data_IF_266381741610
#
_entry.id   IF_266381741610
#
_cell.length_a   1.000
_cell.length_b   1.000
_cell.length_c   1.000
_cell.angle_alpha   90.00
_cell.angle_beta   90.00
_cell.angle_gamma   90.00
#
_symmetry.space_group_name_H-M   'P 1'
#
loop_
_entity.id
_entity.type
_entity.pdbx_description
1 polymer ?
#
# COMPACT_ATOMS: atom_id res chain seq x y z
N UNK A 1 33.70 10.62 4.54
CA UNK A 1 34.26 9.40 4.61
C UNK A 1 35.12 9.01 5.96
N UNK A 2 34.26 8.07 6.86
CA UNK A 2 35.17 7.49 8.00
C UNK A 2 35.99 6.81 7.28
N UNK A 3 37.64 6.58 8.27
CA UNK A 3 38.42 5.42 7.71
C UNK A 3 37.73 4.39 7.97
N UNK A 4 37.86 3.69 7.01
CA UNK A 4 37.53 1.82 7.01
C UNK A 4 38.69 1.29 7.75
N UNK A 5 39.65 1.73 7.92
CA UNK A 5 41.00 0.37 8.47
C UNK A 5 40.75 0.49 10.07
N UNK A 6 40.12 0.43 10.71
CA UNK A 6 40.04 0.01 12.04
C UNK A 6 40.36 -1.43 12.07
N UNK A 7 41.89 -1.79 12.55
CA UNK A 7 42.29 -3.18 12.43
C UNK A 7 40.62 -3.78 13.50
N UNK A 8 40.87 -4.94 13.52
CA UNK A 8 40.08 -5.97 14.03
C UNK A 8 40.73 -6.20 15.13
N UNK A 9 39.87 -5.85 16.97
CA UNK A 9 40.44 -6.13 17.95
C UNK A 9 40.30 -7.90 18.12
N UNK A 10 41.65 -8.47 17.28
CA UNK A 10 41.73 -10.04 17.54
C UNK A 10 41.65 -9.88 19.04
N UNK A 11 40.88 -10.31 19.58
CA UNK A 11 40.82 -10.60 21.25
C UNK A 11 40.97 -12.25 21.05
N UNK A 12 42.22 -12.78 21.03
CA UNK A 12 42.62 -14.21 21.24
C UNK A 12 42.27 -15.01 22.88
N UNK A 13 41.40 -15.71 22.69
CA UNK A 13 41.45 -16.67 23.69
C UNK A 13 42.76 -17.19 24.61
N UNK A 14 42.19 -16.46 25.28
CA UNK A 14 43.18 -16.88 27.05
C UNK A 14 43.38 -18.31 26.88
N UNK A 15 42.77 -19.48 26.31
CA UNK A 15 42.70 -20.68 26.81
C UNK A 15 43.72 -21.86 26.07
N UNK A 16 43.36 -20.74 24.57
CA UNK A 16 43.76 -22.12 22.92
C UNK A 16 44.99 -20.83 21.91
N UNK A 17 44.06 -19.23 22.01
CA UNK A 17 44.70 -18.76 21.01
C UNK A 17 43.79 -18.67 20.13
N UNK A 18 42.87 -19.49 19.93
CA UNK A 18 41.85 -18.88 18.92
C UNK A 18 40.88 -17.68 18.94
N UNK A 19 40.09 -17.21 17.87
CA UNK A 19 39.57 -16.08 17.24
C UNK A 19 38.29 -16.25 18.61
N UNK A 20 37.88 -14.74 18.96
CA UNK A 20 37.03 -14.08 19.52
C UNK A 20 35.60 -14.16 18.74
N UNK A 21 34.50 -15.14 19.02
CA UNK A 21 32.97 -14.68 17.84
C UNK A 21 32.92 -13.54 19.29
N UNK A 22 32.33 -12.49 18.81
CA UNK A 22 31.15 -11.31 20.12
C UNK A 22 30.19 -11.54 19.53
N UNK A 23 29.06 -12.00 20.69
CA UNK A 23 27.74 -11.65 20.49
C UNK A 23 27.33 -10.51 21.40
N UNK A 24 27.70 -9.55 20.85
CA UNK A 24 27.30 -7.90 21.75
C UNK A 24 25.31 -7.96 22.41
N UNK A 25 24.49 -8.38 21.36
CA UNK A 25 23.00 -8.41 21.93
C UNK A 25 23.00 -9.34 23.02
N UNK A 26 23.56 -10.67 23.22
CA UNK A 26 23.79 -11.40 24.31
C UNK A 26 24.44 -10.80 25.11
N UNK A 27 25.60 -10.47 25.23
CA UNK A 27 26.58 -10.09 26.20
C UNK A 27 27.17 -10.94 26.42
N UNK A 28 27.36 -11.77 25.34
CA UNK A 28 28.95 -13.05 25.35
C UNK A 28 29.76 -12.95 24.46
N UNK A 29 30.49 -13.35 24.83
CA UNK A 29 31.59 -14.32 23.36
C UNK A 29 32.13 -15.73 23.81
N UNK A 30 32.27 -16.04 22.64
CA UNK A 30 31.96 -17.55 22.02
C UNK A 30 34.00 -17.42 21.26
N UNK A 31 34.96 -18.76 22.01
CA UNK A 31 35.63 -18.67 21.18
C UNK A 31 35.86 -19.71 19.76
N UNK A 32 36.01 -19.56 18.79
CA UNK A 32 35.54 -19.86 18.02
C UNK A 32 36.19 -21.82 17.68
N UNK A 33 37.37 -21.77 18.81
CA UNK A 33 38.37 -22.81 18.11
C UNK A 33 37.61 -23.96 18.97
N UNK A 34 37.85 -23.94 20.68
CA UNK A 34 37.30 -24.38 21.89
C UNK A 34 36.25 -23.93 22.43
N UNK A 35 35.36 -22.98 22.00
CA UNK A 35 33.87 -23.11 22.13
C UNK A 35 33.74 -22.81 23.63
N UNK A 36 34.67 -22.19 24.58
CA UNK A 36 34.77 -21.48 25.51
C UNK A 36 33.68 -20.26 25.61
N UNK A 37 33.14 -19.65 26.55
CA UNK A 37 32.05 -18.38 26.98
C UNK A 37 32.68 -17.88 27.66
N UNK A 38 32.45 -16.53 27.74
CA UNK A 38 32.62 -15.75 28.32
C UNK A 38 31.78 -14.20 28.62
N UNK A 39 31.25 -13.62 29.40
CA UNK A 39 30.64 -12.82 29.43
C UNK A 39 31.82 -11.19 28.70
N UNK A 40 30.90 -10.44 27.58
CA UNK A 40 32.07 -9.63 26.57
C UNK A 40 32.35 -8.44 27.59
N UNK A 41 31.96 -8.51 28.78
CA UNK A 41 32.43 -7.20 29.47
C UNK A 41 33.53 -7.35 29.94
N UNK A 42 34.16 -8.77 30.17
CA UNK A 42 35.42 -9.14 30.98
C UNK A 42 36.22 -9.33 29.84
N UNK A 43 35.91 -8.84 28.60
CA UNK A 43 36.70 -9.27 27.48
C UNK A 43 37.30 -7.81 26.40
N UNK A 44 35.79 -7.01 26.49
CA UNK A 44 35.96 -5.72 25.76
C UNK A 44 36.18 -4.90 26.71
N UNK A 45 37.83 -3.96 26.49
CA UNK A 45 37.90 -2.54 27.30
C UNK A 45 37.03 -1.51 27.45
N UNK A 46 36.44 -1.00 28.55
CA UNK A 46 35.70 0.22 28.56
C UNK A 46 34.43 -0.05 27.94
N UNK A 47 33.74 -1.37 28.02
CA UNK A 47 32.26 -1.67 27.42
C UNK A 47 31.28 -0.92 28.45
N UNK A 48 30.96 -0.66 29.08
CA UNK A 48 30.01 0.77 29.99
C UNK A 48 29.85 1.33 28.99
N UNK A 49 30.86 1.86 28.24
CA UNK A 49 30.87 2.61 26.98
C UNK A 49 29.94 2.40 25.91
N UNK A 50 29.48 1.23 25.74
CA UNK A 50 28.60 0.77 24.80
C UNK A 50 27.28 0.29 25.06
N UNK A 51 26.98 0.17 26.57
CA UNK A 51 25.93 -0.92 27.01
C UNK A 51 25.01 -0.19 26.65
N UNK A 52 24.68 1.22 26.82
CA UNK A 52 23.61 2.57 26.09
C UNK A 52 23.30 1.70 24.56
N UNK A 53 24.42 1.95 24.14
CA UNK A 53 24.28 1.77 22.45
C UNK A 53 23.54 0.19 22.52
N UNK A 54 24.22 -0.99 22.45
CA UNK A 54 23.79 -2.13 23.00
C UNK A 54 22.30 -2.40 23.09
N UNK A 55 22.45 -1.50 24.03
CA UNK A 55 20.53 -1.42 24.79
C UNK A 55 19.69 -1.10 23.72
N UNK A 56 19.87 0.27 23.30
CA UNK A 56 18.84 0.88 22.00
C UNK A 56 18.79 -0.34 20.78
N UNK A 57 19.99 -0.94 20.18
CA UNK A 57 19.97 -1.70 19.00
C UNK A 57 18.96 -3.07 19.86
N UNK A 58 19.05 -3.58 20.88
CA UNK A 58 17.95 -4.75 21.86
C UNK A 58 16.74 -4.05 21.30
N UNK A 59 16.45 -3.00 21.96
CA UNK A 59 14.89 -2.33 22.07
C UNK A 59 14.36 -2.11 20.52
N UNK A 60 15.55 -2.14 19.84
CA UNK A 60 15.13 -1.92 17.75
C UNK A 60 14.95 -2.82 17.51
N UNK A 61 15.43 -4.20 17.88
CA UNK A 61 15.39 -5.62 17.32
C UNK A 61 13.91 -5.88 18.06
N UNK A 62 14.02 -5.89 19.13
CA UNK A 62 12.83 -6.22 19.91
C UNK A 62 11.33 -6.05 19.25
N UNK A 63 11.34 -4.28 18.84
CA UNK A 63 10.42 -3.46 18.32
C UNK A 63 10.01 -4.14 16.72
N UNK A 64 10.68 -4.43 15.77
CA UNK A 64 10.79 -4.82 14.85
C UNK A 64 10.17 -6.65 14.77
N UNK A 65 10.56 -7.16 15.72
CA UNK A 65 10.13 -8.57 16.14
C UNK A 65 8.69 -9.15 16.81
N UNK A 66 8.45 -7.86 17.88
CA UNK A 66 7.57 -7.72 18.58
C UNK A 66 6.05 -6.98 17.81
N UNK A 67 6.28 -6.03 17.65
CA UNK A 67 5.37 -4.62 16.99
C UNK A 67 4.47 -5.25 15.58
N UNK A 68 3.40 -4.21 15.29
CA UNK A 68 2.48 -4.81 13.97
C UNK A 68 2.81 -3.19 13.77
N UNK A 69 3.25 -2.11 13.93
CA UNK A 69 2.45 -0.74 14.01
C UNK A 69 3.40 0.03 13.02
N UNK A 70 3.24 0.69 12.30
CA UNK A 70 4.41 1.46 11.29
C UNK A 70 5.12 2.69 11.85
N UNK A 71 4.41 3.33 12.81
CA UNK A 71 4.84 4.45 13.95
C UNK A 71 6.27 3.26 14.89
N UNK A 72 6.03 2.31 15.13
CA UNK A 72 7.18 1.43 15.82
C UNK A 72 8.36 1.14 14.70
N UNK A 73 8.13 0.87 12.99
CA UNK A 73 9.17 0.60 12.33
C UNK A 73 9.94 1.90 12.24
N UNK A 74 9.38 3.45 12.54
CA UNK A 74 10.44 4.46 12.51
C UNK A 74 10.87 4.83 13.95
N UNK A 75 10.24 4.54 15.18
CA UNK A 75 11.32 4.57 16.34
C UNK A 75 12.04 3.28 16.10
N UNK A 76 12.03 2.70 15.65
CA UNK A 76 12.89 0.72 15.41
C UNK A 76 14.18 1.90 14.21
N UNK A 77 13.94 2.49 13.66
CA UNK A 77 14.89 3.03 12.64
C UNK A 77 15.68 4.69 13.47
N UNK A 78 14.54 4.93 13.98
CA UNK A 78 15.80 6.61 14.72
C UNK A 78 16.64 5.61 15.89
N UNK A 79 16.48 4.51 16.77
CA UNK A 79 17.57 3.92 17.52
C UNK A 79 18.25 3.52 17.04
N UNK A 80 18.43 2.78 16.03
CA UNK A 80 19.80 2.49 14.82
C UNK A 80 20.72 3.48 14.65
N UNK A 81 20.02 4.77 14.02
CA UNK A 81 20.59 5.89 13.66
C UNK A 81 21.20 6.49 14.73
N UNK A 82 20.37 7.23 16.25
CA UNK A 82 21.17 7.43 16.87
C UNK A 82 22.13 6.18 17.87
N UNK A 83 22.22 5.15 17.60
CA UNK A 83 23.51 4.18 17.70
C UNK A 83 24.40 4.39 16.94
N UNK A 84 24.35 4.12 15.61
CA UNK A 84 25.36 4.57 14.74
C UNK A 84 25.78 6.15 14.91
N UNK A 85 25.27 7.56 15.01
CA UNK A 85 26.22 8.67 15.64
C UNK A 85 26.63 8.33 17.24
N UNK A 86 26.47 7.75 17.56
CA UNK A 86 26.55 7.26 19.27
C UNK A 86 28.21 6.64 19.19
N UNK A 87 28.25 5.51 18.14
CA UNK A 87 29.36 4.37 17.55
C UNK A 87 30.10 5.86 17.39
N UNK A 88 30.16 6.30 16.41
CA UNK A 88 30.75 6.81 15.54
C UNK A 88 31.87 8.03 16.30
N UNK A 89 31.44 8.71 17.08
CA UNK A 89 32.14 9.17 18.20
C UNK A 89 33.66 8.31 18.81
N UNK A 90 33.08 7.29 19.01
CA UNK A 90 34.34 6.34 19.64
C UNK A 90 35.41 5.38 19.10
N UNK A 91 35.48 5.73 17.83
CA UNK A 91 36.36 5.33 16.68
C UNK A 91 37.41 4.61 17.31
N UNK A 92 36.96 3.03 17.13
CA UNK A 92 37.83 1.42 17.93
C UNK A 92 37.19 0.41 17.28
N UNK A 93 37.39 -0.64 17.21
CA UNK A 93 37.02 -1.83 16.32
C UNK A 93 35.66 -2.17 16.77
N UNK A 94 35.44 -1.90 17.94
CA UNK A 94 33.91 -2.46 18.68
C UNK A 94 33.56 -1.34 18.31
N UNK A 95 33.55 0.05 18.06
CA UNK A 95 32.95 1.10 17.14
C UNK A 95 32.15 0.65 15.87
N UNK A 96 33.10 0.14 15.29
CA UNK A 96 33.11 -0.19 13.68
C UNK A 96 31.79 -1.96 13.61
N UNK A 97 31.94 -2.44 14.20
CA UNK A 97 31.35 -3.90 14.45
C UNK A 97 29.69 -3.27 15.26
N UNK A 98 29.98 -2.64 15.50
CA UNK A 98 28.43 -2.09 15.97
C UNK A 98 27.83 -1.27 15.01
N UNK A 99 28.25 -0.29 14.42
CA UNK A 99 28.21 0.58 13.31
C UNK A 99 27.31 -0.17 12.40
N UNK A 100 27.97 -1.91 12.02
CA UNK A 100 27.94 -2.74 10.80
C UNK A 100 26.06 -3.20 11.65
N UNK A 101 26.09 -3.48 13.09
CA UNK A 101 25.08 -4.09 12.99
C UNK A 101 23.86 -3.15 13.16
N UNK A 102 23.76 -1.99 13.21
CA UNK A 102 23.26 -0.59 13.24
C UNK A 102 22.80 -0.60 11.49
N UNK A 103 23.46 -0.65 10.86
CA UNK A 103 22.86 -0.56 9.01
C UNK A 103 22.32 -1.76 8.87
N UNK A 104 22.85 -2.71 9.26
CA UNK A 104 21.87 -4.05 8.89
C UNK A 104 20.15 -3.99 9.66
N UNK A 105 20.26 -3.47 10.86
CA UNK A 105 19.56 -3.28 11.61
C UNK A 105 18.36 -2.08 11.08
N UNK A 106 19.64 -1.18 10.42
CA UNK A 106 18.15 -0.02 9.80
C UNK A 106 17.69 -0.74 7.92
N UNK A 107 18.30 -1.50 7.82
CA UNK A 107 18.33 -2.38 6.01
C UNK A 107 16.60 -3.40 6.62
N UNK A 108 17.00 -3.69 7.64
CA UNK A 108 15.73 -4.65 8.56
C UNK A 108 14.67 -4.26 9.07
N UNK A 109 14.71 -2.64 9.45
CA UNK A 109 13.38 -1.58 9.62
C UNK A 109 12.57 -1.23 8.44
N UNK A 110 13.72 -0.33 7.64
CA UNK A 110 12.95 -0.16 6.18
C UNK A 110 12.27 -1.46 5.53
N UNK A 111 12.80 -2.51 5.63
CA UNK A 111 11.68 -3.92 4.79
C UNK A 111 10.57 -4.02 5.68
N UNK A 112 10.33 -3.97 7.03
CA UNK A 112 9.66 -4.25 8.02
C UNK A 112 8.49 -2.90 7.73
N UNK A 113 9.10 -1.84 7.61
CA UNK A 113 7.85 -0.69 8.08
C UNK A 113 7.50 -0.15 6.21
N UNK A 114 7.52 -1.15 5.53
CA UNK A 114 7.22 -1.36 3.77
C UNK A 114 6.24 -2.60 4.06
N UNK A 115 6.17 -3.20 4.76
CA UNK A 115 5.89 -4.65 4.91
C UNK A 115 4.69 -4.34 5.43
N UNK A 116 4.64 -3.27 6.96
CA UNK A 116 3.57 -3.14 7.68
C UNK A 116 2.79 -2.59 7.05
N UNK A 117 3.50 -1.39 6.13
CA UNK A 117 2.60 -0.73 5.51
C UNK A 117 1.44 -1.13 4.35
N UNK A 118 2.34 -2.02 3.70
CA UNK A 118 1.15 -3.27 2.76
C UNK A 118 0.22 -4.40 3.61
N UNK A 119 0.45 -4.77 4.82
CA UNK A 119 -0.16 -5.53 5.87
C UNK A 119 -1.57 -4.36 6.08
N UNK A 120 -1.32 -3.00 6.29
CA UNK A 120 -2.15 -2.13 6.30
C UNK A 120 -3.29 -1.93 5.16
N UNK A 121 -2.68 -2.00 3.69
CA UNK A 121 -3.30 -2.15 3.02
C UNK A 121 -4.16 -3.28 2.55
N UNK A 122 -3.34 -4.68 2.88
CA UNK A 122 -4.26 -6.04 2.76
C UNK A 122 -5.21 -6.25 3.97
N UNK A 123 -5.26 -5.57 5.36
CA UNK A 123 -6.10 -5.36 5.85
C UNK A 123 -7.40 -4.61 6.02
N UNK A 124 -7.02 -3.04 5.10
CA UNK A 124 -8.26 -2.65 4.49
C UNK A 124 -8.97 -2.81 3.02
N UNK A 125 -8.41 -3.63 2.40
CA UNK A 125 -9.19 -4.84 1.48
C UNK A 125 -8.92 -3.70 0.39
N UNK A 126 -7.61 -2.85 0.68
CA UNK A 126 -6.85 -2.19 -0.86
C UNK A 126 -6.22 -3.30 -1.57
N UNK A 127 -6.23 -4.21 -2.00
CA UNK A 127 -5.39 -5.07 -2.54
C UNK A 127 -4.48 -4.88 -3.66
N UNK A 128 -4.84 -3.76 -4.47
CA UNK A 128 -3.83 -3.03 -5.36
C UNK A 128 -2.83 -1.85 -4.76
N UNK A 129 -2.89 -1.72 -3.65
CA UNK A 129 -2.14 -1.37 -3.26
C UNK A 129 -1.22 -2.10 -2.01
N UNK A 130 -2.08 -2.93 -1.54
CA UNK A 130 -1.29 -4.03 -0.53
C UNK A 130 -0.21 -4.55 -1.89
N UNK A 131 -0.69 -5.04 -2.56
CA UNK A 131 0.36 -6.18 -4.06
C UNK A 131 1.11 -5.26 -4.12
N UNK A 132 0.90 -4.31 -4.46
CA UNK A 132 2.33 -2.75 -4.97
C UNK A 132 3.59 -2.45 -3.62
N UNK A 133 2.90 -2.37 -2.36
CA UNK A 133 3.73 -2.00 -1.60
C UNK A 133 4.54 -3.32 -0.93
N UNK A 134 4.04 -4.48 -0.60
CA UNK A 134 4.47 -5.65 -0.59
C UNK A 134 5.20 -6.63 -1.49
N UNK A 135 5.11 -5.98 -2.55
CA UNK A 135 5.95 -6.66 -3.48
C UNK A 135 7.21 -6.07 -3.63
N UNK A 136 7.26 -4.95 -2.96
CA UNK A 136 8.84 -4.32 -2.44
C UNK A 136 9.97 -5.02 -1.79
N UNK A 137 9.33 -5.83 -1.39
CA UNK A 137 10.11 -6.90 0.42
C UNK A 137 10.16 -8.14 -0.09
N UNK A 138 10.52 -8.61 -1.38
CA UNK A 138 10.43 -10.36 -1.47
C UNK A 138 11.20 -10.84 -0.99
N UNK A 139 10.47 -12.35 -0.15
CA UNK A 139 11.22 -12.99 0.75
C UNK A 139 10.75 -12.50 2.00
N UNK A 140 10.55 -11.67 2.42
CA UNK A 140 10.49 -11.06 3.74
C UNK A 140 8.83 -11.09 4.64
N UNK A 141 9.32 -12.24 5.72
CA UNK A 141 8.08 -12.81 6.06
C UNK A 141 6.99 -13.85 5.34
N UNK A 142 5.60 -13.36 5.13
CA UNK A 142 4.81 -13.70 4.48
C UNK A 142 4.31 -12.96 3.64
N UNK A 143 4.87 -11.84 2.72
CA UNK A 143 4.90 -10.71 1.73
C UNK A 143 4.12 -11.41 0.72
N UNK A 144 5.46 -12.59 0.19
CA UNK A 144 4.92 -13.30 -1.08
C UNK A 144 3.42 -13.75 -1.35
N UNK A 145 3.13 -14.76 -0.20
CA UNK A 145 1.69 -15.24 0.08
C UNK A 145 0.75 -14.27 0.34
N UNK A 146 0.91 -12.87 0.72
CA UNK A 146 -0.30 -11.91 0.54
C UNK A 146 0.03 -11.32 -0.74
N UNK A 147 0.88 -10.99 -1.06
CA UNK A 147 0.86 -10.80 -2.91
C UNK A 147 0.32 -11.09 -3.41
N UNK A 148 0.22 -12.57 -3.18
CA UNK A 148 -0.16 -13.94 -4.37
C UNK A 148 -1.97 -13.49 -4.38
N UNK A 149 -2.26 -13.76 -3.01
CA UNK A 149 -4.02 -13.79 -1.99
C UNK A 149 -4.06 -12.21 -2.98
N UNK A 150 -3.81 -10.87 -2.71
CA UNK A 150 -3.78 -9.74 -3.12
C UNK A 150 -4.44 -9.92 -4.85
N UNK A 151 -3.47 -10.67 -5.65
CA UNK A 151 -3.29 -10.77 -7.02
C UNK A 151 -4.83 -11.64 -7.67
N UNK A 152 -5.04 -12.72 -6.77
CA UNK A 152 -6.78 -13.16 -6.83
C UNK A 152 -7.57 -12.23 -6.34
N UNK A 153 -7.44 -11.89 -5.67
CA UNK A 153 -8.93 -10.80 -5.14
C UNK A 153 -9.13 -9.79 -6.32
N UNK A 154 -7.87 -9.52 -6.83
CA UNK A 154 -7.96 -7.75 -7.71
C UNK A 154 -8.51 -9.10 -8.85
N UNK A 155 -8.08 -9.89 -9.63
CA UNK A 155 -8.56 -10.44 -10.18
C UNK A 155 -10.26 -10.75 -9.98
N UNK A 156 -11.01 -11.23 -8.68
CA UNK A 156 -12.15 -11.24 -8.64
C UNK A 156 -12.65 -10.46 -8.50
N UNK A 157 -12.50 -9.51 -8.04
CA UNK A 157 -12.65 -7.65 -8.05
C UNK A 157 -13.08 -7.41 -9.86
N UNK A 158 -11.88 -7.66 -10.75
CA UNK A 158 -12.18 -7.76 -11.84
C UNK A 158 -13.37 -7.92 -12.88
N UNK A 159 -13.12 -9.43 -12.18
CA UNK A 159 -14.27 -10.40 -13.20
C UNK A 159 -15.63 -9.69 -12.57
N UNK A 160 -16.20 -9.59 -11.49
CA UNK A 160 -17.22 -9.00 -11.07
C UNK A 160 -17.44 -7.49 -11.62
N UNK A 161 -17.09 -6.84 -11.70
CA UNK A 161 -16.60 -5.41 -12.74
C UNK A 161 -17.06 -5.58 -14.14
N UNK A 162 -16.86 -6.49 -14.80
CA UNK A 162 -16.94 -6.91 -16.41
C UNK A 162 -18.44 -6.86 -16.76
N UNK A 163 -19.40 -6.67 -16.53
CA UNK A 163 -21.06 -6.57 -16.52
C UNK A 163 -21.15 -5.53 -16.60
N UNK A 164 -20.68 -4.63 -15.13
CA UNK A 164 -21.19 -3.10 -15.21
C UNK A 164 -20.64 -2.29 -16.33
N UNK A 165 -19.12 -2.73 -16.82
CA UNK A 165 -18.42 -2.07 -17.51
C UNK A 165 -19.18 -2.62 -18.79
N UNK A 166 -19.53 -3.18 -19.41
CA UNK A 166 -20.32 -3.41 -20.75
C UNK A 166 -21.43 -3.20 -20.57
N UNK A 167 -22.36 -2.58 -19.55
CA UNK A 167 -23.10 -2.05 -19.83
C UNK A 167 -23.12 -0.74 -19.72
N UNK A 168 -22.49 -0.12 -18.62
CA UNK A 168 -22.12 1.47 -18.92
C UNK A 168 -21.35 1.51 -20.14
N UNK A 169 -20.46 0.81 -20.94
CA UNK A 169 -19.62 1.30 -22.04
C UNK A 169 -20.65 1.03 -23.12
N UNK A 170 -21.63 0.74 -23.40
CA UNK A 170 -22.41 0.26 -24.57
C UNK A 170 -23.45 1.04 -24.18
N UNK A 171 -24.30 1.01 -23.04
CA UNK A 171 -25.90 2.21 -23.52
C UNK A 171 -25.40 3.45 -23.41
N UNK A 172 -24.67 3.94 -23.02
CA UNK A 172 -24.03 5.44 -22.69
C UNK A 172 -23.42 6.04 -23.91
N UNK A 173 -22.59 5.17 -24.71
CA UNK A 173 -22.34 5.82 -26.35
C UNK A 173 -23.67 5.84 -27.17
N UNK A 174 -24.49 5.06 -26.87
CA UNK A 174 -25.65 4.75 -27.59
C UNK A 174 -26.36 5.75 -27.35
N UNK A 175 -27.24 6.17 -25.91
CA UNK A 175 -27.85 7.19 -25.86
C UNK A 175 -27.66 8.37 -26.32
N UNK A 176 -26.15 8.79 -26.22
CA UNK A 176 -25.40 9.69 -26.18
C UNK A 176 -25.70 10.23 -28.16
N UNK A 177 -24.90 9.29 -28.94
CA UNK A 177 -25.21 8.71 -30.22
C UNK A 177 -26.68 9.32 -30.50
N UNK A 178 -27.87 8.80 -30.37
CA UNK A 178 -29.59 8.83 -30.36
C UNK A 178 -29.35 10.33 -30.19
N UNK A 179 -28.61 10.88 -28.96
CA UNK A 179 -29.16 12.25 -28.35
C UNK A 179 -28.74 13.30 -29.53
N UNK A 180 -27.35 13.42 -30.10
CA UNK A 180 -26.92 14.34 -30.87
C UNK A 180 -27.47 13.92 -32.10
N UNK A 181 -28.00 13.13 -32.55
CA UNK A 181 -29.06 12.85 -33.97
C UNK A 181 -30.17 13.48 -33.84
N UNK A 182 -31.10 13.54 -32.78
CA UNK A 182 -31.98 13.91 -32.36
C UNK A 182 -31.91 15.39 -32.50
N UNK A 183 -31.68 16.06 -31.42
CA UNK A 183 -30.89 17.46 -31.17
C UNK A 183 -30.38 18.34 -32.00
N UNK A 184 -29.80 17.45 -32.53
CA UNK A 184 -28.31 18.46 -33.75
C UNK A 184 -28.63 17.90 -35.22
N UNK A 185 -29.42 16.90 -35.55
CA UNK A 185 -29.44 16.42 -36.68
C UNK A 185 -28.47 15.62 -37.40
N UNK A 186 -27.17 14.95 -36.35
CA UNK A 186 -25.72 14.55 -37.09
C UNK A 186 -26.15 13.28 -37.68
N UNK A 187 -25.61 13.10 -38.95
CA UNK A 187 -25.56 11.92 -39.42
C UNK A 187 -24.83 10.79 -39.25
N UNK A 188 -25.72 9.78 -39.50
CA UNK A 188 -25.91 8.30 -38.57
C UNK A 188 -24.12 8.11 -38.56
N UNK A 189 -23.74 7.95 -39.93
CA UNK A 189 -22.27 7.69 -39.85
C UNK A 189 -21.74 8.23 -38.79
N UNK A 190 -21.65 10.04 -38.34
CA UNK A 190 -20.77 10.17 -37.56
C UNK A 190 -21.01 9.85 -35.84
N UNK A 191 -22.40 9.36 -35.54
CA UNK A 191 -23.20 8.76 -34.23
C UNK A 191 -22.21 7.54 -34.07
N UNK A 192 -22.32 7.25 -35.52
CA UNK A 192 -21.41 5.08 -35.14
C UNK A 192 -20.49 5.68 -34.57
N UNK A 193 -19.50 6.32 -35.30
CA UNK A 193 -18.24 6.30 -35.22
C UNK A 193 -17.70 6.91 -34.00
N UNK A 194 -18.53 8.19 -33.00
CA UNK A 194 -18.31 8.24 -32.17
C UNK A 194 -19.07 7.12 -30.60
N UNK A 195 -19.98 6.58 -31.18
CA UNK A 195 -20.16 5.08 -30.67
C UNK A 195 -19.40 4.24 -30.38
N UNK A 196 -18.44 3.69 -31.45
CA UNK A 196 -17.41 2.63 -31.16
C UNK A 196 -15.91 3.62 -30.98
N UNK A 197 -15.70 4.90 -30.63
CA UNK A 197 -14.64 4.97 -29.90
C UNK A 197 -15.10 5.56 -28.90
N UNK A 198 -16.41 6.14 -28.07
CA UNK A 198 -16.75 5.92 -26.48
C UNK A 198 -16.69 4.88 -25.97
N UNK A 199 -17.18 3.59 -26.51
CA UNK A 199 -17.61 2.27 -26.37
C UNK A 199 -16.31 1.70 -25.49
N UNK A 200 -15.19 2.04 -26.77
CA UNK A 200 -13.70 1.18 -26.84
C UNK A 200 -13.13 2.37 -25.86
N UNK A 201 -13.21 3.23 -25.48
CA UNK A 201 -12.76 4.21 -24.28
C UNK A 201 -13.21 4.73 -22.90
N UNK A 202 -14.54 3.82 -23.20
CA UNK A 202 -14.95 3.66 -21.51
C UNK A 202 -14.85 2.41 -21.03
N UNK A 203 -14.45 1.29 -22.19
CA UNK A 203 -14.44 -0.22 -21.84
C UNK A 203 -12.75 -0.42 -21.30
N UNK A 204 -12.10 0.39 -21.90
CA UNK A 204 -10.38 0.68 -21.49
C UNK A 204 -10.36 1.34 -20.39
N UNK A 205 -11.34 2.52 -19.75
CA UNK A 205 -10.93 2.68 -18.62
C UNK A 205 -11.60 2.24 -17.28
N UNK A 206 -12.95 1.25 -17.94
CA UNK A 206 -13.35 0.60 -16.74
C UNK A 206 -12.44 -0.61 -16.55
N UNK A 207 -12.27 -1.35 -18.07
CA UNK A 207 -11.11 -2.24 -17.86
C UNK A 207 -9.73 -2.04 -17.13
N UNK A 208 -9.17 -1.32 -16.82
CA UNK A 208 -7.93 -0.10 -16.30
C UNK A 208 -7.74 -0.38 -15.03
N UNK A 209 -9.29 -0.08 -13.91
CA UNK A 209 -9.40 -0.06 -12.91
C UNK A 209 -9.36 1.66 -11.65
N UNK A 210 -9.30 1.61 -10.85
CA UNK A 210 -8.91 2.92 -10.15
C UNK A 210 -10.00 3.55 -9.86
N UNK A 211 -9.40 4.97 -9.05
CA UNK A 211 -10.19 5.98 -8.83
C UNK A 211 -10.66 6.82 -10.12
N UNK A 212 -10.30 6.76 -11.04
CA UNK A 212 -10.52 7.24 -12.50
C UNK A 212 -12.12 6.09 -12.71
N UNK A 213 -11.89 5.23 -12.85
CA UNK A 213 -12.89 4.49 -12.98
C UNK A 213 -14.20 4.65 -11.88
N UNK A 214 -13.81 5.15 -11.17
CA UNK A 214 -15.19 5.28 -10.09
C UNK A 214 -15.93 7.18 -10.43
N UNK A 215 -14.89 7.78 -10.76
CA UNK A 215 -15.18 9.14 -10.90
C UNK A 215 -16.01 8.66 -12.59
N UNK A 216 -15.47 7.93 -13.61
CA UNK A 216 -16.45 7.76 -14.58
C UNK A 216 -17.55 6.64 -14.55
N UNK A 217 -17.78 5.98 -13.69
CA UNK A 217 -18.99 5.44 -13.32
C UNK A 217 -19.98 6.24 -12.28
N UNK A 218 -19.35 7.34 -11.42
CA UNK A 218 -20.40 8.25 -11.09
C UNK A 218 -21.11 9.37 -11.81
N UNK A 219 -19.93 9.70 -12.99
CA UNK A 219 -20.31 10.60 -13.85
C UNK A 219 -21.73 9.72 -14.88
N UNK A 220 -20.99 8.39 -15.17
CA UNK A 220 -21.67 7.64 -16.20
C UNK A 220 -23.47 7.66 -15.50
N UNK A 221 -23.25 6.85 -14.40
CA UNK A 221 -24.77 7.09 -13.85
C UNK A 221 -25.55 8.26 -13.94
N UNK A 222 -25.04 9.23 -13.29
CA UNK A 222 -25.69 10.16 -13.90
C UNK A 222 -26.13 11.27 -15.08
N UNK A 223 -24.92 10.50 -16.42
CA UNK A 223 -25.89 11.23 -17.52
C UNK A 223 -26.43 10.03 -17.96
N UNK A 224 -26.53 8.45 -18.00
CA UNK A 224 -27.22 7.44 -18.26
C UNK A 224 -28.20 7.66 -17.55
N UNK A 225 -28.38 7.24 -16.42
CA UNK A 225 -30.08 7.59 -15.80
C UNK A 225 -30.60 8.39 -16.81
N UNK A 226 -30.38 9.77 -16.34
CA UNK A 226 -31.29 10.64 -17.16
C UNK A 226 -31.76 10.04 -18.74
N UNK A 227 -30.67 9.98 -19.60
CA UNK A 227 -30.87 9.27 -20.65
C UNK A 227 -31.50 8.52 -21.11
N UNK A 228 -31.50 7.07 -20.32
CA UNK A 228 -32.30 5.87 -20.51
C UNK A 228 -34.07 6.23 -19.95
N UNK A 229 -34.14 6.94 -18.93
CA UNK A 229 -35.01 7.10 -18.40
C UNK A 229 -36.11 8.43 -19.18
N UNK A 230 -35.31 9.42 -20.56
CA UNK A 230 -35.53 10.22 -20.96
C UNK A 230 -35.98 9.29 -22.44
N UNK A 231 -35.28 7.99 -22.52
CA UNK A 231 -35.97 7.36 -24.20
C UNK A 231 -37.11 6.65 -23.92
N UNK A 232 -36.74 5.70 -22.41
CA UNK A 232 -38.18 5.47 -22.41
C UNK A 232 -39.73 5.71 -22.30
N UNK A 233 -39.29 7.25 -21.58
CA UNK A 233 -40.25 8.26 -21.48
C UNK A 233 -41.12 8.52 -23.11
N UNK A 234 -39.87 9.17 -23.61
CA UNK A 234 -40.00 9.17 -25.24
C UNK A 234 -40.74 8.43 -26.49
N UNK A 235 -40.16 6.84 -26.33
CA UNK A 235 -40.06 6.19 -27.70
C UNK A 235 -41.62 5.04 -26.39
N UNK A 236 -40.96 4.44 -25.39
CA UNK A 236 -42.17 3.18 -24.80
C UNK A 236 -43.25 4.41 -24.81
N UNK A 237 -43.49 5.23 -24.02
CA UNK A 237 -44.35 5.96 -23.06
C UNK A 237 -45.15 7.03 -24.53
N UNK A 238 -44.90 7.72 -25.12
CA UNK A 238 -44.84 8.07 -26.44
C UNK A 238 -45.22 9.59 -25.94
N UNK A 239 -44.62 10.05 -24.68
CA UNK A 239 -44.45 11.21 -23.99
C UNK A 239 -44.00 12.81 -24.46
N UNK A 240 -44.66 13.76 -25.08
CA UNK A 240 -44.08 15.04 -25.56
C UNK A 240 -43.05 14.73 -25.29
N UNK A 241 -42.02 15.42 -25.76
CA UNK A 241 -40.22 15.53 -25.51
C UNK A 241 -39.90 16.61 -24.73
N UNK A 242 -40.66 17.42 -24.12
CA UNK A 242 -40.50 18.54 -23.18
C UNK A 242 -40.51 17.99 -21.83
N UNK A 243 -41.67 17.20 -21.74
CA UNK A 243 -42.00 16.79 -20.68
C UNK A 243 -41.28 15.53 -19.94
N UNK A 244 -41.31 14.72 -21.20
CA UNK A 244 -39.65 13.56 -20.67
C UNK A 244 -38.07 14.32 -20.82
N UNK A 245 -37.99 15.27 -20.94
CA UNK A 245 -36.73 16.07 -20.61
C UNK A 245 -36.40 15.97 -18.88
N UNK A 246 -38.02 16.93 -18.71
CA UNK A 246 -37.80 17.48 -17.50
C UNK A 246 -37.92 16.08 -16.34
N UNK A 247 -39.05 15.45 -16.75
CA UNK A 247 -38.89 14.12 -15.90
C UNK A 247 -37.69 13.39 -15.83
N UNK A 248 -36.72 13.34 -16.58
CA UNK A 248 -35.94 12.81 -16.80
C UNK A 248 -34.44 13.50 -16.31
N UNK A 249 -34.63 15.10 -15.98
CA UNK A 249 -33.49 15.13 -15.29
C UNK A 249 -33.80 15.58 -13.67
N UNK A 250 -35.06 15.89 -13.57
CA UNK A 250 -35.85 16.61 -12.14
C UNK A 250 -36.02 14.91 -11.81
N UNK A 251 -36.24 13.70 -12.16
CA UNK A 251 -37.04 12.20 -11.21
C UNK A 251 -35.44 12.17 -10.50
N UNK A 252 -34.49 12.02 -11.41
CA UNK A 252 -33.43 11.10 -10.57
C UNK A 252 -32.50 12.60 -9.65
N UNK A 253 -32.57 13.58 -9.80
CA UNK A 253 -32.29 14.37 -8.56
C UNK A 253 -33.33 14.21 -7.46
N UNK A 254 -34.31 14.36 -7.62
CA UNK A 254 -35.62 13.95 -6.42
C UNK A 254 -35.45 12.62 -5.59
N UNK A 255 -35.03 11.95 -6.65
CA UNK A 255 -34.45 10.43 -5.92
C UNK A 255 -33.41 10.18 -5.38
N UNK A 256 -32.13 11.11 -5.55
CA UNK A 256 -31.06 11.30 -5.01
C UNK A 256 -30.81 12.07 -3.41
N UNK A 257 -32.09 12.86 -3.70
CA UNK A 257 -32.34 13.72 -2.59
C UNK A 257 -32.58 12.93 -1.46
N UNK A 258 -34.17 12.07 -1.75
CA UNK A 258 -34.76 11.25 -0.98
C UNK A 258 -33.66 10.01 -0.08
N UNK A 259 -33.41 9.93 -1.50
CA UNK A 259 -32.26 8.95 -0.84
C UNK A 259 -31.26 8.96 -0.03
N UNK A 260 -30.29 10.59 -0.07
CA UNK A 260 -29.57 11.35 0.70
C UNK A 260 -30.29 11.59 2.07
N UNK A 261 -31.48 12.05 2.12
CA UNK A 261 -32.31 12.13 3.35
C UNK A 261 -32.68 10.80 4.24
N UNK A 262 -32.90 9.61 3.72
CA UNK A 262 -33.20 8.53 4.30
C UNK A 262 -31.97 7.86 5.21
N UNK A 263 -30.44 8.35 4.00
CA UNK A 263 -29.22 7.57 4.47
C UNK A 263 -28.98 8.32 5.86
N UNK A 264 -28.65 9.38 6.15
CA UNK A 264 -28.63 10.57 6.84
C UNK A 264 -30.13 9.78 8.13
N UNK A 265 -31.14 9.60 7.75
CA UNK A 265 -31.89 9.22 8.89
C UNK A 265 -31.46 7.85 9.68
N UNK A 266 -30.94 6.98 8.83
CA UNK A 266 -30.62 5.74 9.32
C UNK A 266 -29.14 5.89 9.80
N UNK A 267 -28.33 7.02 9.73
CA UNK A 267 -27.20 7.06 10.61
C UNK A 267 -27.47 7.28 11.81
N UNK A 268 -28.44 8.16 12.12
CA UNK A 268 -28.86 9.03 13.29
C UNK A 268 -29.80 8.23 14.24
N UNK A 269 -30.36 6.79 13.76
CA UNK A 269 -31.03 6.17 14.02
C UNK A 269 -29.98 4.79 15.15
N UNK A 270 -28.82 5.01 14.53
CA UNK A 270 -27.78 3.70 14.69
C UNK A 270 -26.65 4.63 15.62
N UNK A 271 -27.00 5.52 16.06
CA UNK A 271 -25.88 6.51 17.15
C UNK A 271 -27.01 6.44 18.58
#
# INVERSE_FOLDING_TARGET
MPDVNATPISLKCKVCGGDIVNNYLGGTCVCANCGNKWAIADVIPNYEKYTRIIANIAKANEIIESDTKVASANEAKLLFKTSVMECSKLNDAVSADLIKICNDGLARAEKYAIYIKGKNFYEKQSWSSAAKELGRVPGYRDADAMVEICKEEIEKERKKQIPWAVVFSLIIPAAFGLFLREAFGCPWAVCIILFLLGSAGLGYVFYRGGVVSIILKVISFLAATPLIIYSLLAYVFHLPTVVSVIIAIVGPIVLFILFAQFTEQITKKNK
#
